data_IF_430637429701
#
_entry.id   IF_430637429701
#
_cell.length_a   1.000
_cell.length_b   1.000
_cell.length_c   1.000
_cell.angle_alpha   90.00
_cell.angle_beta   90.00
_cell.angle_gamma   90.00
#
_symmetry.space_group_name_H-M   'P 1'
#
loop_
_entity.id
_entity.type
_entity.pdbx_description
1 polymer ?
#
# COMPACT_ATOMS: atom_id res chain seq x y z
N UNK A 1 5.04 6.95 -16.50
CA UNK A 1 4.59 6.00 -15.25
C UNK A 1 2.92 6.80 -15.01
N UNK A 2 2.35 6.30 -14.45
CA UNK A 2 0.71 6.69 -14.14
C UNK A 2 0.42 7.19 -13.37
N UNK A 3 -0.40 8.65 -13.00
CA UNK A 3 0.08 9.15 -11.48
C UNK A 3 -0.97 8.68 -10.67
N UNK A 4 -1.92 7.70 -10.63
CA UNK A 4 -2.92 7.26 -10.13
C UNK A 4 -2.09 5.80 -9.36
N UNK A 5 -1.54 4.80 -9.88
CA UNK A 5 -0.52 4.53 -9.21
C UNK A 5 0.36 4.72 -7.81
N UNK A 6 1.22 5.79 -8.08
CA UNK A 6 1.66 6.68 -7.38
C UNK A 6 0.79 7.33 -6.58
N UNK A 7 -0.43 8.08 -6.51
CA UNK A 7 -1.14 8.06 -5.39
C UNK A 7 -2.30 6.96 -4.72
N UNK A 8 -2.18 5.80 -5.43
CA UNK A 8 -2.54 4.81 -4.32
C UNK A 8 -1.05 4.03 -3.36
N UNK A 9 -0.32 4.22 -4.00
CA UNK A 9 0.99 4.12 -3.08
C UNK A 9 1.03 4.33 -2.05
N UNK A 10 1.02 6.40 -2.17
CA UNK A 10 0.76 7.30 -0.80
C UNK A 10 -0.51 7.35 -0.54
N UNK A 11 -1.51 6.39 -0.98
CA UNK A 11 -2.66 6.41 0.44
C UNK A 11 -2.36 5.51 1.28
N UNK A 12 -1.85 4.59 0.90
CA UNK A 12 -1.67 3.03 1.66
C UNK A 12 -0.35 3.57 2.87
N UNK A 13 0.50 4.54 2.78
CA UNK A 13 1.33 5.00 3.01
C UNK A 13 0.47 6.11 4.18
N UNK A 14 -0.44 6.89 4.01
CA UNK A 14 -1.04 7.31 5.24
C UNK A 14 -1.92 6.60 5.40
N UNK A 15 -2.69 5.59 4.98
CA UNK A 15 -3.50 5.34 6.31
C UNK A 15 -2.60 4.18 7.09
N UNK A 16 -1.78 3.59 6.82
CA UNK A 16 -0.55 3.41 7.62
C UNK A 16 -0.10 3.86 9.19
N UNK A 17 0.59 4.71 8.35
CA UNK A 17 1.18 6.14 9.45
C UNK A 17 -0.31 6.34 10.13
N UNK A 18 -0.91 7.26 9.65
CA UNK A 18 -2.42 7.49 10.62
C UNK A 18 -3.19 5.95 11.85
N UNK A 19 -2.57 5.32 11.48
CA UNK A 19 -3.33 4.14 12.39
C UNK A 19 -1.82 4.32 13.32
N UNK A 20 -1.07 3.85 12.88
CA UNK A 20 0.21 3.75 14.30
C UNK A 20 0.21 5.07 15.14
N UNK A 21 0.16 5.97 14.43
CA UNK A 21 -0.31 7.45 15.49
C UNK A 21 -1.33 7.27 16.35
N UNK A 22 -1.99 6.29 16.37
CA UNK A 22 -2.95 5.73 17.05
C UNK A 22 -2.85 4.72 18.16
N UNK A 23 -1.61 4.66 17.96
CA UNK A 23 -0.86 2.92 18.91
C UNK A 23 -1.58 1.67 18.21
N UNK A 24 -1.80 1.44 17.03
CA UNK A 24 -2.14 0.68 16.25
C UNK A 24 -1.36 0.09 15.39
N UNK A 25 -1.33 -1.06 15.40
CA UNK A 25 0.12 -1.65 14.20
C UNK A 25 -0.25 -2.75 13.65
N UNK A 26 -0.43 -1.92 12.34
CA UNK A 26 -0.77 -2.87 11.09
C UNK A 26 0.43 -3.63 10.65
N UNK A 27 0.08 -5.11 10.94
CA UNK A 27 1.25 -6.04 10.62
C UNK A 27 1.39 -6.72 9.16
N UNK A 28 0.26 -6.30 7.98
CA UNK A 28 -0.02 -6.67 6.74
C UNK A 28 -0.68 -5.77 6.10
N UNK A 29 -0.54 -5.64 4.88
CA UNK A 29 -1.67 -5.18 4.09
C UNK A 29 -1.51 -6.30 2.38
N UNK A 30 -2.95 -6.30 2.35
CA UNK A 30 -3.41 -6.92 0.79
C UNK A 30 -3.89 -5.21 -0.12
N UNK A 31 -3.01 -5.93 -1.71
CA UNK A 31 -3.01 -5.07 -2.47
C UNK A 31 -4.55 -4.14 -2.76
N UNK A 32 -5.28 -5.48 -2.74
CA UNK A 32 -6.50 -5.45 -3.10
C UNK A 32 -7.55 -6.52 -2.26
N UNK A 33 -8.57 -6.54 -1.97
CA UNK A 33 -9.45 -7.71 -1.50
C UNK A 33 -10.29 -8.57 -2.62
N UNK A 34 -10.18 -10.10 -2.86
CA UNK A 34 -10.58 -10.23 -3.87
C UNK A 34 -10.78 -9.77 -5.52
N UNK A 35 -9.46 -9.64 -5.89
CA UNK A 35 -8.86 -9.45 -6.94
C UNK A 35 -9.98 -9.94 -8.11
N UNK A 36 -10.27 -10.69 -8.40
CA UNK A 36 -11.02 -11.26 -9.37
C UNK A 36 -12.47 -11.38 -9.15
N UNK A 37 -13.05 -10.74 -8.12
CA UNK A 37 -14.92 -10.35 -7.95
C UNK A 37 -15.14 -8.87 -8.87
N UNK A 38 -16.28 -9.24 -9.40
CA UNK A 38 -17.24 -8.61 -10.44
C UNK A 38 -18.42 -8.45 -10.06
N UNK A 39 -18.74 -7.88 -8.41
CA UNK A 39 -19.70 -8.03 -7.70
C UNK A 39 -20.31 -6.66 -7.66
N UNK A 40 -21.48 -6.26 -7.86
CA UNK A 40 -22.27 -4.82 -7.23
C UNK A 40 -22.23 -4.90 -6.12
N UNK A 41 -20.43 -4.13 -5.32
CA UNK A 41 -20.53 -4.05 -4.12
C UNK A 41 -18.64 -2.93 -4.24
N UNK A 42 -18.19 -2.25 -3.80
CA UNK A 42 -17.07 -1.60 -3.43
C UNK A 42 -15.66 -2.73 -4.12
N UNK A 43 -15.73 -3.08 -5.38
CA UNK A 43 -14.77 -3.82 -5.78
C UNK A 43 -13.78 -2.90 -6.68
N UNK A 44 -12.56 -3.36 -6.56
CA UNK A 44 -11.94 -2.69 -7.66
C UNK A 44 -11.16 -4.07 -8.45
N UNK A 45 -11.42 -4.25 -9.94
CA UNK A 45 -11.08 -5.26 -10.71
C UNK A 45 -9.37 -4.63 -10.57
N UNK A 46 -8.78 -5.90 -10.50
CA UNK A 46 -7.03 -4.82 -10.74
C UNK A 46 -6.47 -6.27 -11.87
N UNK A 47 -6.46 -6.24 -13.01
CA UNK A 47 -5.56 -7.18 -14.45
C UNK A 47 -4.44 -8.01 -13.56
N UNK A 48 -4.52 -8.83 -13.87
CA UNK A 48 -2.89 -9.49 -13.70
C UNK A 48 -1.75 -8.71 -14.26
N UNK A 49 -1.97 -8.33 -15.37
CA UNK A 49 -0.74 -7.39 -15.69
C UNK A 49 -0.52 -5.84 -14.87
N UNK A 50 -1.17 -5.50 -14.35
CA UNK A 50 -1.44 -4.19 -13.56
C UNK A 50 -1.02 -4.70 -12.05
N UNK A 51 -1.67 -6.23 -11.36
CA UNK A 51 -0.94 -7.01 -10.51
C UNK A 51 0.66 -6.89 -9.95
N UNK A 52 1.20 -7.34 -10.96
CA UNK A 52 2.88 -7.95 -11.53
C UNK A 52 3.39 -6.20 -10.80
N UNK A 53 2.56 -5.08 -11.70
CA UNK A 53 3.62 -4.10 -11.59
C UNK A 53 3.54 -2.99 -10.47
N UNK A 54 2.16 -2.97 -9.50
CA UNK A 54 1.25 -2.31 -8.68
C UNK A 54 2.23 -2.50 -7.36
N UNK A 55 2.59 -3.75 -7.23
CA UNK A 55 3.46 -4.40 -6.06
C UNK A 55 4.67 -3.70 -5.95
N UNK A 56 5.78 -4.19 -6.79
CA UNK A 56 7.18 -3.75 -6.86
C UNK A 56 7.24 -2.36 -7.10
N UNK A 57 6.78 -2.03 -8.25
CA UNK A 57 7.23 -0.45 -8.70
C UNK A 57 6.91 0.95 -7.87
N UNK A 58 5.56 0.36 -7.36
CA UNK A 58 4.94 1.79 -6.34
C UNK A 58 4.88 1.43 -5.43
N UNK A 59 3.88 0.41 -4.43
CA UNK A 59 3.81 -0.02 -3.36
C UNK A 59 4.93 -0.33 -2.37
N UNK A 60 5.75 -1.42 -2.82
CA UNK A 60 6.98 -1.63 -2.43
C UNK A 60 7.85 0.15 -1.32
N UNK A 61 8.27 0.51 -2.73
CA UNK A 61 9.00 1.90 -2.91
C UNK A 61 8.18 3.00 -1.66
N UNK A 62 6.63 2.97 -2.18
CA UNK A 62 5.92 4.22 -1.04
C UNK A 62 6.16 3.91 0.63
N UNK A 63 5.91 2.46 0.58
CA UNK A 63 6.39 1.79 2.21
C UNK A 63 7.45 2.14 2.68
N UNK A 64 8.48 1.55 1.87
CA UNK A 64 9.80 1.85 2.71
C UNK A 64 10.08 3.29 2.50
N UNK A 65 9.74 4.41 1.68
CA UNK A 65 9.68 5.88 1.90
C UNK A 65 9.56 6.37 3.29
N UNK A 66 8.45 5.96 3.60
CA UNK A 66 8.02 5.91 5.42
C UNK A 66 9.04 5.62 6.39
N UNK A 67 9.50 4.07 6.11
CA UNK A 67 10.41 3.79 6.80
C UNK A 67 11.75 4.42 7.05
N UNK A 68 12.15 4.97 6.21
CA UNK A 68 13.46 5.79 6.24
C UNK A 68 13.30 7.47 7.24
N UNK A 69 11.88 7.62 7.05
CA UNK A 69 11.71 8.96 7.76
C UNK A 69 11.23 8.60 9.71
N UNK A 70 11.17 7.54 10.02
CA UNK A 70 11.31 6.53 11.24
C UNK A 70 12.50 6.12 11.56
N UNK A 71 13.38 6.14 10.73
CA UNK A 71 14.96 5.52 11.50
C UNK A 71 15.12 6.55 12.67
N UNK A 72 15.16 6.27 13.66
CA UNK A 72 16.16 6.67 14.83
C UNK A 72 16.13 6.24 16.00
N UNK A 73 15.76 4.71 15.74
CA UNK A 73 15.35 3.67 17.13
C UNK A 73 15.38 2.36 16.81
N UNK A 74 16.01 1.94 15.46
CA UNK A 74 16.60 0.32 15.63
C UNK A 74 18.11 -0.03 14.94
N UNK A 75 19.54 -0.01 15.66
CA UNK A 75 20.11 -0.68 15.67
C UNK A 75 19.84 -2.20 15.59
N UNK A 76 20.25 -2.97 14.10
CA UNK A 76 20.60 -4.44 14.82
C UNK A 76 21.92 -4.31 14.04
#
# INVERSE_FOLDING_TARGET
MRKTQQAYALYFSKFIEEYKKQGITISQVHVQNEVAADQKLPVLRLGWRTTENVYPDYLVPGLSTISRHAKSGWGL
#
